data_IF_117112769193
#
_entry.id   IF_117112769193
#
_cell.length_a   1.000
_cell.length_b   1.000
_cell.length_c   1.000
_cell.angle_alpha   90.00
_cell.angle_beta   90.00
_cell.angle_gamma   90.00
#
_symmetry.space_group_name_H-M   'P 1'
#
loop_
_entity.id
_entity.type
_entity.pdbx_description
1 polymer ?
#
# COMPACT_ATOMS: atom_id res chain seq x y z
N UNK A 1 1.11 3.73 -33.14
CA UNK A 1 0.77 2.74 -32.81
C UNK A 1 0.09 2.04 -33.97
N UNK A 2 1.25 1.10 -34.02
CA UNK A 2 0.40 -0.26 -35.31
C UNK A 2 -0.60 -0.31 -34.65
N UNK A 3 -1.44 -0.87 -36.08
CA UNK A 3 -2.74 -0.75 -35.58
C UNK A 3 -3.30 -2.48 -35.13
N UNK A 4 -3.82 -2.77 -34.30
CA UNK A 4 -4.37 -4.02 -33.67
C UNK A 4 -4.99 -5.12 -34.94
N UNK A 5 -4.74 -6.08 -35.28
CA UNK A 5 -6.07 -7.35 -35.83
C UNK A 5 -6.74 -7.20 -34.93
N UNK A 6 -6.73 -7.45 -33.68
CA UNK A 6 -7.32 -8.29 -32.54
C UNK A 6 -7.62 -7.36 -31.70
N UNK A 7 -8.91 -6.55 -31.13
CA UNK A 7 -9.13 -6.31 -30.10
C UNK A 7 -10.25 -6.73 -29.19
N UNK A 8 -9.86 -6.88 -28.22
CA UNK A 8 -10.46 -7.92 -26.87
C UNK A 8 -11.48 -6.66 -25.29
N UNK A 9 -12.57 -6.65 -25.20
CA UNK A 9 -12.67 -6.09 -24.39
C UNK A 9 -13.14 -7.24 -22.82
N UNK A 10 -12.50 -7.16 -21.92
CA UNK A 10 -13.32 -7.95 -20.76
C UNK A 10 -13.68 -7.19 -19.86
N UNK A 11 -15.13 -7.36 -19.61
CA UNK A 11 -15.32 -6.93 -18.13
C UNK A 11 -15.70 -7.90 -17.00
N UNK A 12 -15.06 -7.59 -16.06
CA UNK A 12 -14.45 -8.68 -14.70
C UNK A 12 -15.65 -8.80 -14.01
N UNK A 13 -16.13 -9.72 -14.09
CA UNK A 13 -17.34 -10.19 -12.85
C UNK A 13 -17.03 -11.32 -11.96
N UNK A 14 -17.53 -11.01 -10.75
CA UNK A 14 -17.16 -12.16 -9.41
C UNK A 14 -17.34 -13.27 -9.90
N UNK A 15 -18.60 -14.09 -10.59
CA UNK A 15 -18.75 -15.33 -10.74
C UNK A 15 -18.69 -15.24 -12.38
N UNK A 16 -18.27 -14.31 -13.37
CA UNK A 16 -18.26 -14.59 -14.79
C UNK A 16 -17.70 -13.60 -15.42
N UNK A 17 -17.29 -13.35 -16.19
CA UNK A 17 -16.43 -12.48 -17.15
C UNK A 17 -16.86 -12.70 -18.49
N UNK A 18 -17.70 -11.44 -19.26
CA UNK A 18 -18.22 -11.27 -20.18
C UNK A 18 -17.06 -10.67 -21.41
N UNK A 19 -16.67 -11.57 -22.57
CA UNK A 19 -15.62 -10.81 -23.57
C UNK A 19 -16.21 -10.99 -24.61
N UNK A 20 -15.87 -9.85 -25.16
CA UNK A 20 -15.82 -9.16 -26.21
C UNK A 20 -14.66 -9.20 -27.34
N UNK A 21 -14.76 -9.94 -28.58
CA UNK A 21 -13.51 -10.26 -29.04
C UNK A 21 -13.86 -9.32 -30.90
N UNK A 22 -13.33 -8.42 -31.31
CA UNK A 22 -13.21 -8.09 -32.29
C UNK A 22 -12.22 -7.72 -33.65
N UNK A 23 -12.30 -9.12 -34.22
CA UNK A 23 -11.31 -9.28 -35.71
C UNK A 23 -11.52 -8.22 -36.88
N UNK A 24 -10.27 -7.47 -36.89
CA UNK A 24 -10.15 -6.17 -37.92
C UNK A 24 -11.66 -5.79 -38.10
N UNK A 25 -11.78 -5.92 -39.03
CA UNK A 25 -13.64 -5.20 -39.33
C UNK A 25 -14.73 -6.53 -39.10
N UNK A 26 -14.64 -7.95 -38.89
CA UNK A 26 -15.66 -8.49 -38.95
C UNK A 26 -16.73 -8.08 -37.66
N UNK A 27 -17.60 -9.10 -37.46
CA UNK A 27 -18.61 -8.30 -36.16
C UNK A 27 -18.31 -9.12 -35.07
N UNK A 28 -18.50 -8.09 -33.74
CA UNK A 28 -17.81 -8.44 -32.45
C UNK A 28 -19.01 -10.30 -32.22
N UNK A 29 -17.62 -10.64 -31.63
CA UNK A 29 -18.05 -11.85 -31.08
C UNK A 29 -17.43 -11.98 -29.47
N UNK A 30 -19.01 -12.37 -28.73
CA UNK A 30 -19.08 -12.00 -27.38
C UNK A 30 -19.54 -13.39 -27.11
N UNK A 31 -18.49 -13.54 -25.52
CA UNK A 31 -18.88 -15.02 -24.95
C UNK A 31 -19.14 -14.73 -23.16
N UNK A 32 -19.46 -15.24 -22.30
CA UNK A 32 -19.16 -15.48 -21.50
C UNK A 32 -18.35 -16.70 -20.78
N UNK A 33 -17.59 -16.33 -19.80
CA UNK A 33 -16.74 -17.26 -18.90
C UNK A 33 -16.88 -17.54 -17.26
N UNK A 34 -17.04 -18.77 -16.68
CA UNK A 34 -17.06 -19.05 -15.63
C UNK A 34 -15.81 -18.30 -14.56
N UNK A 35 -15.77 -17.78 -13.61
CA UNK A 35 -14.79 -18.00 -12.70
C UNK A 35 -14.44 -18.89 -11.94
N UNK A 36 -13.97 -19.89 -13.40
CA UNK A 36 -13.59 -21.54 -12.69
C UNK A 36 -11.96 -21.29 -12.97
N UNK A 37 -10.94 -22.08 -12.69
CA UNK A 37 -9.78 -22.54 -13.78
C UNK A 37 -10.04 -22.69 -15.16
N UNK A 38 -10.89 -23.62 -15.34
CA UNK A 38 -11.34 -23.96 -16.56
C UNK A 38 -11.88 -22.82 -17.68
N UNK A 39 -13.04 -21.96 -17.21
CA UNK A 39 -13.67 -21.26 -17.25
C UNK A 39 -12.17 -19.98 -17.88
N UNK A 40 -11.39 -19.66 -16.62
CA UNK A 40 -10.35 -18.91 -17.17
C UNK A 40 -9.33 -19.09 -17.90
N UNK A 41 -9.23 -20.12 -18.24
CA UNK A 41 -8.53 -21.30 -19.56
C UNK A 41 -8.95 -20.96 -20.67
N UNK A 42 -10.22 -21.32 -20.95
CA UNK A 42 -11.03 -20.87 -22.28
C UNK A 42 -11.42 -19.82 -22.40
N UNK A 43 -10.85 -18.79 -21.66
CA UNK A 43 -11.22 -17.10 -21.89
C UNK A 43 -9.82 -17.04 -22.50
N UNK A 44 -8.91 -17.50 -21.97
CA UNK A 44 -7.84 -17.15 -22.23
C UNK A 44 -7.42 -17.70 -23.75
N UNK A 45 -8.02 -18.36 -24.05
CA UNK A 45 -7.76 -19.21 -25.32
C UNK A 45 -8.58 -18.51 -26.45
N UNK A 46 -9.71 -18.62 -25.64
CA UNK A 46 -10.62 -17.34 -26.76
C UNK A 46 -10.08 -16.19 -26.80
N UNK A 47 -9.30 -15.44 -26.47
CA UNK A 47 -8.45 -14.26 -26.40
C UNK A 47 -7.78 -14.72 -27.47
N UNK A 48 -6.57 -15.50 -27.21
CA UNK A 48 -5.45 -16.09 -28.31
C UNK A 48 -6.02 -16.91 -29.21
N UNK A 49 -7.01 -17.28 -29.63
CA UNK A 49 -7.47 -18.57 -30.58
C UNK A 49 -7.23 -18.19 -31.99
N UNK A 50 -6.64 -18.85 -32.98
CA UNK A 50 -6.56 -18.64 -34.20
C UNK A 50 -4.70 -18.19 -34.61
N UNK A 51 -4.38 -17.83 -35.89
CA UNK A 51 -3.05 -17.62 -36.24
C UNK A 51 -2.78 -16.53 -36.42
N UNK A 52 -3.07 -15.49 -35.48
CA UNK A 52 -2.50 -13.98 -35.21
C UNK A 52 -1.74 -14.23 -34.18
N UNK A 53 -0.65 -13.14 -34.16
CA UNK A 53 0.31 -13.07 -33.71
C UNK A 53 0.23 -12.35 -32.41
N UNK A 54 0.65 -12.52 -31.07
CA UNK A 54 0.09 -12.17 -29.82
C UNK A 54 0.14 -10.93 -29.47
N UNK A 55 1.30 -10.07 -29.75
CA UNK A 55 1.79 -8.90 -29.90
C UNK A 55 0.72 -7.98 -31.01
N UNK A 56 -0.32 -8.37 -31.76
CA UNK A 56 -1.08 -7.82 -32.34
C UNK A 56 -2.42 -7.73 -31.84
N UNK A 57 -2.89 -8.64 -30.66
CA UNK A 57 -3.66 -8.67 -29.93
C UNK A 57 -3.53 -7.66 -28.53
N UNK A 58 -4.81 -6.32 -28.91
CA UNK A 58 -5.03 -5.45 -27.99
C UNK A 58 -6.08 -5.96 -26.72
N UNK A 59 -6.03 -5.61 -25.33
CA UNK A 59 -6.81 -6.52 -24.83
C UNK A 59 -7.20 -5.12 -23.77
N UNK A 60 -8.15 -4.71 -23.62
CA UNK A 60 -8.98 -3.71 -22.80
C UNK A 60 -9.59 -4.52 -21.35
N UNK A 61 -9.23 -4.62 -19.90
CA UNK A 61 -10.22 -4.74 -18.91
C UNK A 61 -10.21 -3.74 -18.21
N UNK A 62 -10.97 -3.96 -16.89
CA UNK A 62 -11.26 -2.87 -16.22
C UNK A 62 -10.24 -2.95 -14.60
N UNK A 63 -10.21 -4.02 -14.98
CA UNK A 63 -9.32 -4.57 -13.36
C UNK A 63 -7.64 -4.74 -14.12
N UNK A 64 -6.72 -4.26 -13.24
CA UNK A 64 -5.07 -4.21 -13.15
C UNK A 64 -4.29 -5.24 -12.76
N UNK A 65 -4.80 -6.16 -12.37
CA UNK A 65 -4.74 -7.24 -11.33
C UNK A 65 -4.87 -8.75 -12.04
N UNK A 66 -4.67 -9.65 -10.89
CA UNK A 66 -5.15 -11.36 -11.24
C UNK A 66 -4.73 -12.08 -12.23
N UNK A 67 -5.27 -13.38 -11.97
CA UNK A 67 -4.60 -14.41 -12.74
C UNK A 67 -4.57 -13.96 -14.21
N UNK A 68 -6.25 -13.68 -14.69
CA UNK A 68 -6.00 -13.46 -15.81
C UNK A 68 -5.76 -12.10 -16.34
N UNK A 69 -5.12 -11.21 -16.16
CA UNK A 69 -4.38 -9.92 -16.26
C UNK A 69 -2.49 -10.83 -16.78
N UNK A 70 -2.22 -11.54 -15.37
CA UNK A 70 -1.13 -12.48 -15.86
C UNK A 70 -0.72 -13.38 -16.57
N UNK A 71 -2.29 -14.32 -17.04
CA UNK A 71 -1.97 -15.02 -18.23
C UNK A 71 -1.96 -14.49 -19.52
N UNK A 72 -2.47 -13.19 -19.37
CA UNK A 72 -2.61 -12.75 -20.78
C UNK A 72 -1.29 -11.88 -21.33
N UNK A 73 -0.37 -11.26 -20.08
CA UNK A 73 1.02 -10.86 -20.02
C UNK A 73 1.65 -11.88 -20.75
N UNK A 74 1.97 -13.29 -20.34
CA UNK A 74 2.69 -13.80 -20.23
C UNK A 74 2.75 -14.55 -21.31
N UNK A 75 1.18 -14.38 -21.78
CA UNK A 75 1.35 -14.53 -23.67
C UNK A 75 1.65 -13.22 -24.16
N UNK A 76 2.46 -12.50 -24.04
CA UNK A 76 2.82 -11.07 -24.84
C UNK A 76 1.91 -10.16 -25.57
N UNK A 77 0.67 -10.18 -24.84
CA UNK A 77 -0.30 -9.77 -25.19
C UNK A 77 0.05 -7.99 -24.75
N UNK A 78 -0.91 -6.99 -25.58
CA UNK A 78 -1.18 -5.83 -25.84
C UNK A 78 -2.07 -5.60 -24.04
N UNK A 79 -2.48 -5.16 -23.29
CA UNK A 79 -2.79 -5.76 -22.37
C UNK A 79 -3.11 -3.90 -20.91
N UNK A 80 -4.25 -3.42 -21.62
CA UNK A 80 -4.48 -2.05 -21.08
C UNK A 80 -5.92 -2.16 -19.77
N UNK A 81 -5.65 -1.20 -19.18
CA UNK A 81 -6.82 -1.32 -18.29
C UNK A 81 -7.15 0.22 -18.04
N UNK A 82 -8.57 0.50 -17.48
CA UNK A 82 -9.19 1.91 -17.56
C UNK A 82 -9.55 1.91 -16.51
N UNK A 83 -9.56 3.37 -16.37
CA UNK A 83 -10.55 3.48 -14.89
C UNK A 83 -12.41 3.44 -14.71
N UNK A 84 -13.22 2.65 -14.04
CA UNK A 84 -14.31 2.64 -14.15
C UNK A 84 -15.30 3.85 -14.42
N UNK A 85 -14.84 5.28 -13.58
CA UNK A 85 -15.39 6.62 -14.21
C UNK A 85 -15.23 6.69 -15.47
N UNK A 86 -14.20 6.52 -15.98
CA UNK A 86 -14.03 7.08 -17.44
C UNK A 86 -14.68 6.14 -18.34
N UNK A 87 -15.07 4.68 -18.06
CA UNK A 87 -15.55 3.96 -19.26
C UNK A 87 -17.05 4.23 -19.29
N UNK A 88 -17.73 4.61 -17.61
CA UNK A 88 -18.77 5.10 -17.81
C UNK A 88 -19.34 6.04 -18.59
N UNK A 89 -17.79 7.37 -18.52
CA UNK A 89 -18.39 8.64 -19.75
C UNK A 89 -18.03 7.36 -21.64
N UNK A 90 -17.35 6.62 -21.32
CA UNK A 90 -17.48 5.99 -23.08
C UNK A 90 -18.60 5.32 -23.43
N UNK A 91 -19.03 5.06 -22.04
CA UNK A 91 -20.52 4.36 -22.24
C UNK A 91 -21.76 5.13 -23.27
N UNK A 92 -21.73 6.33 -22.60
CA UNK A 92 -22.66 7.63 -22.94
C UNK A 92 -22.58 7.68 -24.37
N UNK A 93 -21.47 7.33 -25.16
CA UNK A 93 -21.26 7.89 -26.71
C UNK A 93 -21.52 6.63 -27.42
N UNK A 94 -22.49 5.50 -26.88
CA UNK A 94 -22.69 4.44 -27.82
C UNK A 94 -24.31 4.53 -27.08
N UNK A 95 -25.09 4.92 -26.02
CA UNK A 95 -26.27 5.06 -25.85
C UNK A 95 -25.98 6.07 -24.49
N UNK A 96 -27.45 6.63 -24.90
CA UNK A 96 -27.68 7.46 -24.20
C UNK A 96 -28.91 6.84 -22.59
N UNK A 97 -29.14 5.82 -23.50
CA UNK A 97 -30.62 5.14 -22.31
C UNK A 97 -30.07 4.90 -20.49
N UNK A 98 -28.46 5.08 -20.59
CA UNK A 98 -27.87 4.91 -19.11
C UNK A 98 -28.26 2.92 -18.53
N UNK A 99 -28.72 1.84 -20.02
CA UNK A 99 -29.04 0.40 -19.29
C UNK A 99 -27.30 -0.08 -19.31
N UNK A 100 -27.14 -0.39 -17.85
CA UNK A 100 -25.82 -1.41 -17.52
C UNK A 100 -26.53 -2.93 -18.39
N UNK A 101 -25.49 -3.20 -18.65
CA UNK A 101 -25.11 -4.52 -19.34
C UNK A 101 -23.52 -4.93 -19.35
N UNK A 102 -23.15 -5.97 -19.02
CA UNK A 102 -21.77 -6.50 -18.54
C UNK A 102 -21.15 -6.29 -20.37
N UNK A 103 -22.00 -7.48 -21.19
CA UNK A 103 -21.87 -7.02 -22.72
C UNK A 103 -21.54 -6.95 -23.56
N UNK A 104 -22.23 -5.03 -22.97
CA UNK A 104 -21.96 -3.60 -23.52
C UNK A 104 -20.54 -3.07 -23.01
N UNK A 105 -20.45 -3.44 -21.79
CA UNK A 105 -19.29 -3.03 -21.08
C UNK A 105 -17.87 -3.55 -22.02
N UNK A 106 -18.26 -4.84 -21.97
CA UNK A 106 -17.17 -5.70 -22.84
C UNK A 106 -17.00 -5.19 -23.94
N UNK A 107 -18.38 -4.67 -25.11
CA UNK A 107 -17.94 -4.29 -26.43
C UNK A 107 -17.70 -2.73 -26.33
N UNK A 108 -17.59 -2.16 -25.54
CA UNK A 108 -17.28 -0.41 -25.16
C UNK A 108 -15.37 -0.40 -24.63
N UNK A 109 -15.41 -1.65 -24.39
CA UNK A 109 -13.42 -1.32 -24.04
C UNK A 109 -13.04 -2.16 -25.17
N UNK A 110 -13.57 -3.00 -25.88
CA UNK A 110 -12.78 -3.57 -27.33
C UNK A 110 -13.10 -2.34 -28.36
N UNK A 111 -14.21 -1.46 -27.80
CA UNK A 111 -14.49 -0.60 -29.29
C UNK A 111 -13.30 0.67 -28.89
N UNK A 112 -13.22 0.63 -27.71
CA UNK A 112 -12.58 1.99 -27.71
C UNK A 112 -11.24 2.37 -27.11
N UNK A 113 -10.39 1.11 -27.10
CA UNK A 113 -9.34 0.68 -26.65
C UNK A 113 -7.70 1.03 -27.59
N UNK A 114 -8.35 1.60 -29.15
CA UNK A 114 -7.42 2.26 -29.66
C UNK A 114 -7.96 3.34 -30.34
N UNK A 115 -9.01 3.77 -30.20
CA UNK A 115 -9.80 5.37 -30.68
C UNK A 115 -9.21 6.19 -29.49
N UNK A 116 -9.21 5.98 -28.39
CA UNK A 116 -9.79 6.29 -26.94
C UNK A 116 -8.12 6.35 -26.08
N UNK A 117 -6.57 5.73 -26.97
CA UNK A 117 -5.76 4.83 -25.81
C UNK A 117 -4.97 6.12 -24.97
N UNK A 118 -5.65 7.16 -24.63
CA UNK A 118 -5.10 7.87 -23.48
C UNK A 118 -5.58 7.63 -22.95
N UNK A 119 -7.43 7.12 -22.71
CA UNK A 119 -8.14 6.70 -21.76
C UNK A 119 -7.47 5.33 -20.72
N UNK A 120 -6.61 4.76 -21.66
CA UNK A 120 -6.24 3.60 -21.02
C UNK A 120 -4.61 3.56 -20.44
N UNK A 121 -4.49 2.76 -19.60
CA UNK A 121 -3.35 2.49 -19.11
C UNK A 121 -2.73 1.09 -19.40
N UNK A 122 -1.67 1.23 -20.23
CA UNK A 122 -1.01 0.00 -20.56
C UNK A 122 -0.48 -0.85 -19.31
N UNK A 123 -0.95 -1.98 -19.09
CA UNK A 123 -0.26 -2.82 -18.46
C UNK A 123 0.57 -3.37 -18.23
N UNK A 124 2.10 -3.41 -17.96
CA UNK A 124 3.19 -3.83 -18.60
C UNK A 124 3.91 -4.61 -17.73
N UNK A 125 4.21 -6.39 -18.19
CA UNK A 125 5.10 -7.15 -16.94
C UNK A 125 5.95 -6.20 -16.37
N UNK A 126 5.68 -6.01 -14.80
CA UNK A 126 6.60 -5.25 -14.15
C UNK A 126 7.71 -6.31 -13.84
N UNK A 127 8.98 -5.72 -13.35
CA UNK A 127 10.02 -6.10 -12.99
C UNK A 127 9.17 -7.12 -11.89
N UNK A 128 9.85 -8.70 -12.02
CA UNK A 128 9.47 -9.94 -11.26
C UNK A 128 9.71 -9.13 -9.35
N UNK A 129 11.21 -8.33 -9.16
CA UNK A 129 11.22 -8.41 -8.15
C UNK A 129 10.87 -6.88 -7.26
N UNK A 130 10.20 -6.15 -8.52
CA UNK A 130 9.00 -4.89 -7.99
C UNK A 130 7.62 -5.29 -7.42
N UNK A 131 7.55 -6.39 -7.93
CA UNK A 131 6.23 -7.26 -7.94
C UNK A 131 6.33 -8.14 -6.35
N UNK A 132 7.15 -8.96 -6.31
CA UNK A 132 7.50 -9.64 -5.22
C UNK A 132 7.52 -8.36 -4.17
N UNK A 133 8.52 -7.46 -3.88
CA UNK A 133 8.32 -6.65 -2.83
C UNK A 133 6.98 -5.71 -2.70
N UNK A 134 5.85 -5.73 -3.80
CA UNK A 134 4.56 -5.51 -3.75
C UNK A 134 3.65 -5.93 -3.30
N UNK A 135 4.23 -7.52 -3.11
CA UNK A 135 3.30 -8.39 -2.23
C UNK A 135 3.43 -8.71 -1.13
N UNK A 136 4.71 -8.43 -0.80
CA UNK A 136 5.81 -8.67 0.47
C UNK A 136 4.71 -7.46 1.37
N UNK A 137 4.87 -6.11 1.10
CA UNK A 137 4.95 -4.91 1.40
C UNK A 137 3.45 -4.77 1.92
N UNK A 138 2.82 -5.02 0.61
CA UNK A 138 1.15 -5.25 1.35
C UNK A 138 0.64 -5.87 2.13
N UNK A 139 1.23 -7.53 2.24
CA UNK A 139 0.90 -8.63 3.21
C UNK A 139 0.85 -7.69 4.93
N UNK A 140 2.72 -6.99 4.53
CA UNK A 140 2.77 -6.29 5.63
C UNK A 140 1.47 -5.60 6.22
N UNK A 141 1.24 -4.64 5.34
CA UNK A 141 0.22 -3.74 5.67
C UNK A 141 -1.39 -4.34 6.23
N UNK A 142 -1.66 -5.52 5.50
CA UNK A 142 -2.61 -6.61 6.11
C UNK A 142 -2.61 -6.96 7.31
N UNK A 143 -1.17 -7.10 7.75
CA UNK A 143 -1.18 -7.68 9.03
C UNK A 143 -1.19 -6.76 9.93
N UNK A 144 -0.31 -5.58 9.86
CA UNK A 144 -0.86 -4.61 10.47
C UNK A 144 -1.65 -4.04 10.74
N UNK A 145 -2.85 -4.02 9.85
CA UNK A 145 -3.77 -3.96 10.12
C UNK A 145 -5.06 -4.55 10.80
N UNK A 146 -4.68 -6.44 10.67
CA UNK A 146 -5.36 -6.33 11.75
C UNK A 146 -4.91 -6.87 12.96
N UNK A 147 -3.57 -6.48 13.08
CA UNK A 147 -3.00 -6.20 14.49
C UNK A 147 -3.81 -4.74 15.11
N UNK A 148 -3.53 -3.90 14.50
CA UNK A 148 -4.64 -2.51 14.92
C UNK A 148 -5.81 -3.05 15.54
N UNK A 149 -6.55 -3.51 14.52
CA UNK A 149 -8.26 -4.09 14.88
C UNK A 149 -8.08 -5.08 16.56
N UNK A 150 -7.43 -6.03 16.58
CA UNK A 150 -7.64 -7.24 17.52
C UNK A 150 -7.04 -6.35 18.49
N UNK A 151 -5.94 -4.90 18.88
CA UNK A 151 -5.70 -4.47 19.40
C UNK A 151 -6.87 -3.54 20.21
N UNK A 152 -7.71 -2.93 19.25
CA UNK A 152 -9.17 -2.22 19.89
C UNK A 152 -9.59 -3.13 20.59
N UNK A 153 -9.71 -4.08 19.88
CA UNK A 153 -11.25 -5.05 20.32
C UNK A 153 -10.49 -5.18 22.07
N UNK A 154 -9.18 -5.85 21.66
CA UNK A 154 -8.95 -6.08 23.62
C UNK A 154 -8.92 -5.08 24.22
N UNK A 155 -8.25 -3.67 23.69
CA UNK A 155 -8.76 -2.46 24.65
C UNK A 155 -10.33 -2.53 24.92
N UNK A 156 -10.98 -2.95 24.10
CA UNK A 156 -12.47 -3.11 24.55
C UNK A 156 -12.64 -3.76 25.23
N UNK A 157 -12.12 -4.82 25.38
CA UNK A 157 -12.48 -6.35 25.99
C UNK A 157 -12.20 -6.02 27.43
N UNK A 158 -10.68 -5.35 27.97
CA UNK A 158 -10.52 -4.77 29.05
C UNK A 158 -11.23 -3.83 29.85
N UNK A 159 -11.86 -2.84 28.87
CA UNK A 159 -12.47 -1.59 29.56
C UNK A 159 -13.93 -2.30 30.06
N UNK A 160 -14.44 -3.43 29.92
CA UNK A 160 -15.29 -3.92 30.29
C UNK A 160 -15.26 -5.19 31.33
N UNK A 161 -14.09 -5.58 31.63
CA UNK A 161 -13.53 -6.12 33.03
C UNK A 161 -12.68 -5.83 33.83
N UNK A 162 -11.96 -5.28 33.51
CA UNK A 162 -10.39 -4.90 33.94
C UNK A 162 -9.86 -3.37 33.20
N UNK A 163 -10.69 -2.51 33.74
CA UNK A 163 -10.17 -0.97 33.17
C UNK A 163 -8.87 -0.69 33.90
N UNK A 164 -8.67 -0.89 35.37
CA UNK A 164 -7.93 -0.74 35.96
C UNK A 164 -6.22 -1.23 35.15
N UNK A 165 -6.12 -2.08 34.09
CA UNK A 165 -5.07 -2.96 33.49
C UNK A 165 -4.58 -1.73 32.46
N UNK A 166 -5.57 -1.26 31.87
CA UNK A 166 -5.54 0.42 31.37
C UNK A 166 -4.43 1.75 30.95
N UNK A 167 -4.68 1.68 32.53
CA UNK A 167 -3.68 2.44 33.26
C UNK A 167 -2.37 2.51 33.14
N UNK A 168 -1.79 1.30 33.17
CA UNK A 168 -0.65 0.75 33.02
C UNK A 168 0.09 0.95 31.49
N UNK A 169 -0.37 1.20 30.44
CA UNK A 169 -0.35 1.20 28.75
C UNK A 169 -0.70 2.46 28.39
N UNK A 170 -0.69 2.68 27.28
CA UNK A 170 -0.81 3.59 26.60
C UNK A 170 -1.57 3.15 25.20
N UNK A 171 -1.64 1.70 25.54
CA UNK A 171 -2.54 0.80 24.23
C UNK A 171 -2.45 -0.92 24.70
N UNK A 172 -3.42 -1.55 24.08
CA UNK A 172 -3.20 -2.83 24.22
C UNK A 172 -2.52 -3.69 23.61
N UNK A 173 -1.63 -3.11 22.45
CA UNK A 173 -0.54 -3.69 21.80
C UNK A 173 0.58 -3.93 22.65
N UNK A 174 0.74 -4.00 23.80
CA UNK A 174 1.98 -4.24 24.80
C UNK A 174 2.18 -5.76 24.56
N UNK A 175 2.90 -6.15 24.40
CA UNK A 175 3.27 -7.63 24.60
C UNK A 175 3.34 -8.07 26.01
N UNK A 176 4.17 -7.14 26.96
CA UNK A 176 4.43 -7.32 28.16
C UNK A 176 2.96 -7.59 29.01
N UNK A 177 1.98 -7.06 28.47
CA UNK A 177 0.50 -6.85 29.25
C UNK A 177 -0.20 -7.76 28.27
N UNK A 178 0.02 -8.46 27.32
CA UNK A 178 -0.82 -9.83 26.94
C UNK A 178 -0.47 -10.99 27.68
N UNK A 179 1.29 -10.78 28.31
CA UNK A 179 2.36 -11.86 29.34
C UNK A 179 0.79 -11.90 30.33
N UNK A 180 0.66 -10.73 30.92
CA UNK A 180 0.88 -10.57 32.21
C UNK A 180 -1.03 -10.71 32.42
N UNK A 181 -1.68 -10.61 31.05
CA UNK A 181 -3.06 -11.34 31.35
C UNK A 181 -3.29 -12.82 30.96
N UNK A 182 -2.22 -13.51 30.13
CA UNK A 182 -2.34 -14.37 30.34
C UNK A 182 -1.68 -15.41 31.88
N UNK A 183 -0.96 -14.99 32.26
CA UNK A 183 -0.52 -15.68 33.17
C UNK A 183 -1.35 -14.95 34.53
N UNK A 184 -2.42 -14.11 34.75
CA UNK A 184 -3.77 -13.47 35.50
C UNK A 184 -4.53 -13.25 34.73
N UNK A 185 -5.19 -14.51 34.00
CA UNK A 185 -6.71 -13.67 32.89
C UNK A 185 -7.83 -12.82 33.78
N UNK A 186 -8.15 -13.43 35.27
CA UNK A 186 -8.50 -12.68 35.62
C UNK A 186 -9.13 -11.99 36.80
N UNK A 187 -9.36 -10.69 37.63
CA UNK A 187 -9.27 -10.05 38.38
C UNK A 187 -8.40 -10.55 39.72
N UNK A 188 -9.20 -12.31 39.82
CA UNK A 188 -8.76 -12.65 41.28
C UNK A 188 -7.58 -13.20 41.01
N UNK A 189 -7.37 -13.56 40.18
CA UNK A 189 -6.03 -14.33 40.06
C UNK A 189 -4.56 -13.20 39.71
N UNK A 190 -5.01 -11.67 39.14
CA UNK A 190 -4.13 -10.92 39.47
C UNK A 190 -3.84 -10.34 40.69
N UNK A 191 -4.86 -10.49 41.31
CA UNK A 191 -4.71 -10.04 42.87
C UNK A 191 -3.79 -10.65 43.56
N UNK A 192 -3.37 -12.15 43.73
CA UNK A 192 -2.99 -13.05 43.61
C UNK A 192 -1.34 -13.13 43.53
N UNK A 193 -0.70 -12.33 42.10
CA UNK A 193 0.35 -12.48 41.66
C UNK A 193 1.48 -12.39 42.57
N UNK A 194 2.90 -12.70 42.69
CA UNK A 194 3.62 -12.03 43.65
C UNK A 194 4.44 -11.20 42.64
N UNK A 195 4.98 -10.57 43.58
CA UNK A 195 6.27 -9.20 42.75
C UNK A 195 7.34 -10.20 42.20
N UNK A 196 7.33 -11.26 42.55
CA UNK A 196 8.72 -11.75 41.65
C UNK A 196 8.17 -12.56 40.26
N UNK A 197 7.01 -12.62 40.40
CA UNK A 197 5.85 -13.21 38.93
C UNK A 197 5.72 -12.15 38.17
N UNK A 198 5.53 -10.72 38.38
CA UNK A 198 5.41 -9.48 37.50
C UNK A 198 6.73 -9.36 37.61
N UNK A 199 7.76 -9.12 38.62
CA UNK A 199 9.12 -8.90 37.76
C UNK A 199 9.58 -9.64 36.65
N UNK A 200 9.69 -11.03 36.56
CA UNK A 200 9.86 -11.82 35.45
C UNK A 200 8.98 -11.19 34.37
N UNK A 201 7.86 -10.88 34.10
CA UNK A 201 7.44 -10.43 33.24
C UNK A 201 7.93 -9.14 32.62
N UNK A 202 7.76 -7.99 33.67
CA UNK A 202 8.30 -6.75 33.04
C UNK A 202 9.97 -7.34 32.87
N UNK A 203 10.79 -7.93 32.85
CA UNK A 203 12.28 -8.21 32.74
C UNK A 203 12.57 -8.86 31.36
N UNK A 204 11.44 -9.90 31.58
CA UNK A 204 11.51 -10.68 29.88
C UNK A 204 11.11 -9.78 28.87
N UNK A 205 10.10 -8.47 28.69
CA UNK A 205 10.02 -7.97 28.30
C UNK A 205 10.61 -6.11 28.27
N UNK A 206 11.36 -6.02 28.75
CA UNK A 206 12.47 -5.00 29.07
C UNK A 206 11.71 -3.62 29.61
N UNK A 207 10.31 -4.02 30.00
CA UNK A 207 10.03 -3.15 30.92
C UNK A 207 10.64 -1.84 31.65
N UNK A 208 11.27 -0.60 31.62
CA UNK A 208 12.12 -0.14 33.16
C UNK A 208 10.72 1.21 33.44
N UNK A 209 10.11 1.76 32.90
CA UNK A 209 8.82 2.72 33.23
C UNK A 209 7.98 2.30 34.12
N UNK A 210 7.92 0.74 34.94
CA UNK A 210 6.67 0.44 36.09
C UNK A 210 8.18 -0.42 36.76
N UNK A 211 7.71 -0.28 37.94
CA UNK A 211 7.93 -0.88 38.91
C UNK A 211 7.02 -2.32 39.09
N UNK A 212 8.13 -3.51 39.99
CA UNK A 212 6.57 -4.76 40.52
C UNK A 212 5.52 -4.02 41.17
N UNK A 213 6.28 -2.89 42.05
CA UNK A 213 4.97 -2.80 43.28
C UNK A 213 4.07 -1.53 42.19
N UNK A 214 4.41 -1.21 41.33
CA UNK A 214 3.48 -0.15 40.39
C UNK A 214 1.94 -1.09 39.89
N UNK A 215 2.94 -2.19 39.59
CA UNK A 215 1.98 -3.16 38.31
C UNK A 215 0.95 -4.30 39.74
N UNK A 216 1.67 -4.19 40.84
CA UNK A 216 0.76 -4.98 42.10
C UNK A 216 -0.48 -3.76 42.88
N UNK A 217 -0.15 -2.76 42.71
CA UNK A 217 -0.89 -2.10 43.29
C UNK A 217 -2.18 -1.75 42.57
N UNK A 218 -2.03 -1.99 41.28
CA UNK A 218 -3.29 -2.07 39.83
C UNK A 218 -3.87 -3.06 40.16
N UNK A 219 -3.63 -4.22 40.00
CA UNK A 219 -3.83 -5.34 40.09
C UNK A 219 -4.83 -5.64 41.40
N UNK A 220 -4.57 -4.90 42.71
CA UNK A 220 -5.06 -4.89 43.90
C UNK A 220 -6.17 -4.16 44.48
N UNK A 221 -6.43 -2.97 43.22
CA UNK A 221 -7.47 -2.03 43.35
C UNK A 221 -8.69 -2.64 43.95
N UNK A 222 -9.21 -2.17 44.69
CA UNK A 222 -10.65 -2.49 44.61
C UNK A 222 -11.63 -2.39 43.63
N UNK A 223 -12.44 -3.14 42.64
CA UNK A 223 -12.81 -2.99 41.41
C UNK A 223 -14.46 -3.77 41.75
N UNK A 224 -14.98 -3.30 40.77
CA UNK A 224 -16.45 -3.28 40.95
C UNK A 224 -16.57 -5.14 40.66
N UNK A 225 -17.35 -5.69 41.67
CA UNK A 225 -17.40 -7.14 41.90
C UNK A 225 -18.86 -7.50 40.99
N UNK A 226 -18.49 -8.26 39.37
CA UNK A 226 -19.20 -8.43 38.62
C UNK A 226 -19.38 -10.30 38.43
N UNK A 227 -20.28 -10.65 38.28
CA UNK A 227 -21.00 -12.22 37.74
C UNK A 227 -19.68 -12.59 37.55
N UNK A 228 -19.41 -14.12 37.96
CA UNK A 228 -18.05 -14.90 37.69
C UNK A 228 -18.39 -15.18 35.92
N UNK A 229 -19.91 -15.49 35.14
CA UNK A 229 -19.78 -15.88 34.05
C UNK A 229 -19.56 -14.91 33.00
N UNK A 230 -20.07 -13.07 33.67
CA UNK A 230 -19.78 -12.18 32.79
C UNK A 230 -17.87 -12.23 32.52
N UNK A 231 -17.20 -12.21 33.52
CA UNK A 231 -15.89 -12.30 33.92
C UNK A 231 -15.06 -13.36 32.88
N UNK A 232 -15.59 -14.22 33.38
CA UNK A 232 -15.23 -15.79 32.11
C UNK A 232 -15.35 -15.63 30.77
N UNK A 233 -16.39 -14.98 30.68
CA UNK A 233 -16.70 -14.56 29.01
C UNK A 233 -15.59 -13.31 28.11
N UNK A 234 -15.45 -12.42 29.28
CA UNK A 234 -14.34 -11.51 28.85
C UNK A 234 -12.92 -11.88 28.59
N UNK A 235 -12.44 -12.66 29.55
CA UNK A 235 -11.12 -13.23 29.70
C UNK A 235 -10.98 -14.19 28.54
N UNK A 236 -12.20 -14.87 28.14
CA UNK A 236 -12.05 -15.60 27.26
C UNK A 236 -11.79 -15.46 25.79
N UNK A 237 -12.58 -14.32 25.72
CA UNK A 237 -12.48 -13.30 24.52
C UNK A 237 -10.67 -13.06 24.70
N UNK A 238 -10.93 -12.08 25.58
CA UNK A 238 -9.18 -11.84 25.35
C UNK A 238 -8.32 -12.52 25.27
N UNK A 239 -7.89 -13.36 25.57
CA UNK A 239 -7.10 -14.54 25.69
C UNK A 239 -7.14 -14.81 23.70
N UNK A 240 -8.22 -15.41 23.38
CA UNK A 240 -8.48 -15.29 21.99
C UNK A 240 -8.06 -14.30 21.24
N UNK A 241 -8.26 -13.04 21.31
CA UNK A 241 -7.84 -11.50 20.81
C UNK A 241 -6.34 -11.96 20.99
N UNK A 242 -5.36 -11.62 22.50
CA UNK A 242 -4.27 -12.11 22.34
C UNK A 242 -3.28 -13.20 21.82
N UNK A 243 -4.14 -14.11 21.46
CA UNK A 243 -3.45 -15.39 20.84
C UNK A 243 -3.08 -15.06 18.81
N UNK A 244 -4.19 -14.00 18.68
CA UNK A 244 -3.93 -13.59 17.06
C UNK A 244 -3.32 -12.42 17.31
N UNK A 245 -3.05 -11.50 18.29
CA UNK A 245 -2.32 -10.18 18.81
C UNK A 245 -0.41 -11.13 18.22
N UNK A 246 -0.36 -11.84 19.04
CA UNK A 246 0.82 -12.52 18.96
C UNK A 246 1.18 -13.47 17.45
N UNK A 247 0.33 -13.59 17.14
CA UNK A 247 0.56 -14.50 15.42
C UNK A 247 0.61 -13.50 14.58
N UNK A 248 -0.38 -12.44 14.49
CA UNK A 248 0.29 -11.51 13.83
C UNK A 248 1.16 -10.76 13.85
N UNK A 249 2.20 -10.09 15.24
CA UNK A 249 3.14 -9.42 15.10
C UNK A 249 4.33 -10.69 14.99
N UNK A 250 4.54 -11.87 15.23
CA UNK A 250 5.07 -13.20 14.77
C UNK A 250 5.35 -12.69 13.14
N UNK A 251 4.19 -13.07 12.52
CA UNK A 251 4.12 -13.01 11.10
C UNK A 251 4.70 -11.41 10.15
N UNK A 252 4.28 -10.27 10.80
CA UNK A 252 4.80 -9.34 10.52
C UNK A 252 6.01 -9.17 10.54
N UNK A 253 6.99 -9.58 11.81
CA UNK A 253 8.68 -9.69 11.88
C UNK A 253 8.98 -10.84 10.79
N UNK A 254 8.89 -11.58 10.49
CA UNK A 254 8.51 -12.83 9.57
C UNK A 254 8.88 -11.81 8.07
N UNK A 255 8.07 -11.22 7.65
CA UNK A 255 7.51 -10.57 6.59
C UNK A 255 8.52 -9.38 6.14
N UNK A 256 8.93 -8.44 7.46
CA UNK A 256 10.03 -7.87 7.91
C UNK A 256 11.16 -7.98 6.89
N UNK A 257 11.53 -9.29 7.99
CA UNK A 257 12.70 -9.27 7.26
C UNK A 257 13.54 -9.64 6.16
N UNK A 258 12.00 -11.05 5.46
CA UNK A 258 11.75 -11.42 3.95
C UNK A 258 12.19 -9.51 3.14
N UNK A 259 11.43 -8.97 3.68
CA UNK A 259 11.75 -7.74 2.77
C UNK A 259 13.09 -7.11 3.18
N UNK A 260 13.90 -7.10 4.36
CA UNK A 260 14.82 -7.01 4.25
C UNK A 260 16.15 -7.39 3.58
N UNK A 261 15.75 -8.90 3.38
CA UNK A 261 16.36 -9.91 2.45
C UNK A 261 16.31 -9.62 1.37
N UNK A 262 15.64 -9.68 1.22
CA UNK A 262 15.15 -9.41 -0.76
C UNK A 262 15.29 -8.07 -0.92
N UNK A 263 15.85 -7.42 -0.34
CA UNK A 263 16.24 -5.57 -0.67
C UNK A 263 18.08 -5.73 -0.34
N UNK A 264 18.43 -6.49 0.30
CA UNK A 264 19.93 -7.00 0.35
C UNK A 264 20.58 -7.65 -0.14
N UNK A 265 20.00 -8.43 -1.31
CA UNK A 265 20.11 -9.37 -2.06
C UNK A 265 19.91 -8.77 -3.77
N UNK A 266 19.25 -7.81 -3.50
CA UNK A 266 19.10 -7.03 -4.83
C UNK A 266 20.30 -6.03 -4.85
N UNK A 267 20.74 -5.36 -3.54
CA UNK A 267 21.26 -4.36 -3.72
C UNK A 267 23.33 -5.23 -4.35
N UNK A 268 23.03 -6.40 -3.29
CA UNK A 268 24.60 -7.48 -3.82
C UNK A 268 24.72 -7.76 -5.21
N UNK A 269 23.37 -7.75 -5.62
CA UNK A 269 23.13 -7.84 -7.24
C UNK A 269 23.80 -6.63 -8.56
N UNK A 270 23.12 -5.53 -7.97
CA UNK A 270 23.24 -4.30 -8.21
C UNK A 270 25.22 -3.79 -8.39
N UNK A 271 25.67 -4.41 -7.28
CA UNK A 271 27.50 -4.31 -7.10
C UNK A 271 27.87 -4.67 -8.43
N UNK A 272 27.09 -5.85 -9.44
CA UNK A 272 27.58 -6.52 -10.63
C UNK A 272 27.15 -5.47 -11.76
N UNK A 273 26.52 -4.38 -11.95
CA UNK A 273 26.08 -4.05 -12.56
C UNK A 273 26.10 -2.22 -12.88
N UNK A 274 26.02 -1.80 -13.85
CA UNK A 274 26.01 -0.39 -13.96
C UNK A 274 24.88 0.68 -12.90
N UNK A 275 23.65 -0.04 -12.88
CA UNK A 275 23.09 0.62 -12.19
C UNK A 275 22.91 0.60 -10.65
N UNK A 276 22.40 1.40 -10.10
CA UNK A 276 22.33 0.76 -8.80
C UNK A 276 21.74 1.71 -7.92
N UNK A 277 20.45 1.48 -8.46
CA UNK A 277 18.93 2.75 -8.07
C UNK A 277 19.00 2.50 -6.29
N UNK A 278 18.40 0.73 -6.01
CA UNK A 278 18.28 0.67 -4.84
C UNK A 278 19.65 0.82 -3.63
N UNK A 279 20.34 1.02 -4.01
CA UNK A 279 22.05 1.27 -3.27
C UNK A 279 21.78 2.96 -3.35
N UNK A 280 21.25 3.71 -4.42
CA UNK A 280 21.03 5.18 -4.44
C UNK A 280 19.78 5.48 -3.63
N UNK A 281 18.81 4.76 -3.41
CA UNK A 281 17.82 5.55 -2.65
C UNK A 281 17.92 4.89 -1.42
N UNK A 282 18.63 3.85 -0.32
CA UNK A 282 18.98 3.16 0.76
C UNK A 282 19.83 4.59 1.07
N UNK A 283 20.54 5.04 0.05
CA UNK A 283 21.59 6.53 0.80
C UNK A 283 20.85 7.27 0.97
N UNK A 284 19.71 7.25 0.92
CA UNK A 284 19.44 8.90 0.86
C UNK A 284 18.35 8.92 2.64
N UNK A 285 18.18 10.58 3.55
CA UNK A 285 17.86 10.47 4.51
C UNK A 285 16.57 9.78 4.61
N UNK A 286 16.21 8.95 5.48
CA UNK A 286 14.91 8.42 6.01
C UNK A 286 14.36 7.17 4.67
N UNK A 287 15.48 7.10 3.76
CA UNK A 287 15.11 5.71 2.99
C UNK A 287 15.70 4.65 3.69
N UNK A 288 14.71 3.93 4.35
CA UNK A 288 15.12 2.39 4.97
C UNK A 288 14.48 1.54 4.15
N UNK A 289 14.71 -0.26 3.94
CA UNK A 289 14.68 -0.86 3.10
C UNK A 289 13.16 -1.48 2.95
N UNK A 290 12.47 -0.93 4.22
CA UNK A 290 10.50 -0.57 3.92
C UNK A 290 10.58 -0.03 3.36
N UNK A 291 10.71 1.11 2.96
CA UNK A 291 10.32 2.53 2.56
C UNK A 291 10.74 1.89 0.92
N UNK A 292 12.02 1.36 0.40
CA UNK A 292 12.37 1.80 -0.52
C UNK A 292 11.56 0.16 -1.19
N UNK A 293 11.56 -0.72 -0.48
CA UNK A 293 10.42 -1.78 -1.07
C UNK A 293 9.41 -1.41 -1.49
N UNK A 294 8.75 -0.44 -0.24
CA UNK A 294 7.33 -0.01 -0.39
C UNK A 294 7.27 1.05 -1.67
N UNK A 295 7.88 1.96 -2.15
CA UNK A 295 8.47 2.78 -3.08
C UNK A 295 8.36 2.02 -4.55
N UNK A 296 8.98 1.23 -4.76
CA UNK A 296 9.47 -0.19 -6.16
C UNK A 296 8.52 -0.75 -5.89
N UNK A 297 7.71 -1.17 -5.15
CA UNK A 297 7.06 -2.10 -5.35
C UNK A 297 5.22 -1.44 -5.85
N UNK A 298 5.33 -0.45 -5.17
CA UNK A 298 3.93 0.34 -5.63
C UNK A 298 4.46 1.47 -6.69
N UNK A 299 5.54 1.85 -7.38
CA UNK A 299 5.71 2.90 -8.52
C UNK A 299 6.77 2.91 -9.06
N UNK A 300 7.54 1.61 -8.73
CA UNK A 300 8.80 0.82 -9.78
C UNK A 300 8.62 1.56 -10.77
N UNK A 301 7.83 1.50 -12.18
CA UNK A 301 8.15 1.78 -13.24
C UNK A 301 8.39 3.51 -13.20
N UNK A 302 7.80 4.28 -12.37
CA UNK A 302 7.99 5.67 -12.11
C UNK A 302 9.41 5.89 -12.03
N UNK A 303 10.03 5.04 -11.03
CA UNK A 303 11.59 5.27 -11.03
C UNK A 303 11.95 4.79 -12.03
N UNK A 304 12.17 3.31 -12.49
CA UNK A 304 12.93 3.21 -13.63
C UNK A 304 12.54 4.26 -14.87
N UNK A 305 11.75 4.46 -15.00
CA UNK A 305 11.33 5.87 -15.63
C UNK A 305 12.17 7.12 -15.76
N UNK A 306 12.56 7.50 -14.31
CA UNK A 306 12.94 8.73 -13.97
C UNK A 306 11.58 9.69 -14.05
N UNK A 307 10.62 9.22 -13.79
CA UNK A 307 9.18 10.56 -14.24
C UNK A 307 9.10 10.99 -12.54
N UNK A 308 9.76 11.68 -12.36
CA UNK A 308 9.17 12.83 -11.22
C UNK A 308 8.29 13.00 -10.92
N UNK A 309 6.80 13.63 -12.48
CA UNK A 309 5.73 13.83 -12.27
C UNK A 309 4.62 12.74 -11.88
N UNK A 310 5.14 11.58 -12.76
CA UNK A 310 4.26 10.42 -12.10
C UNK A 310 4.68 10.21 -11.00
N UNK A 311 5.47 10.34 -10.05
CA UNK A 311 5.96 10.30 -8.47
C UNK A 311 5.33 10.74 -7.83
N UNK A 312 5.78 12.13 -8.09
CA UNK A 312 4.51 13.03 -7.36
C UNK A 312 3.16 12.70 -7.52
N UNK A 313 2.30 12.61 -8.11
CA UNK A 313 1.29 12.30 -8.70
C UNK A 313 0.97 10.85 -7.54
N UNK A 314 1.59 10.18 -7.80
CA UNK A 314 1.49 8.77 -7.45
C UNK A 314 1.40 8.46 -5.51
N UNK A 315 2.48 9.63 -5.16
CA UNK A 315 2.46 9.89 -3.97
C UNK A 315 1.53 10.77 -3.06
N UNK A 316 1.04 11.65 -3.97
CA UNK A 316 0.25 12.68 -3.54
C UNK A 316 0.62 13.67 -3.09
N UNK A 317 1.84 13.70 -3.29
CA UNK A 317 3.00 15.45 -3.22
C UNK A 317 2.59 16.16 -4.08
N UNK A 318 2.28 15.93 -5.26
CA UNK A 318 1.71 17.23 -6.18
C UNK A 318 0.22 17.49 -5.98
N UNK A 319 0.31 19.16 -5.64
CA UNK A 319 -1.59 19.58 -5.52
C UNK A 319 -2.09 19.53 -6.97
N UNK A 320 -3.53 20.06 -6.47
CA UNK A 320 -4.20 19.99 -7.61
C UNK A 320 -4.77 21.12 -7.86
N UNK A 321 -4.86 21.51 -8.57
CA UNK A 321 -5.73 23.54 -9.06
C UNK A 321 -6.57 22.81 -9.09
N UNK A 322 -7.66 23.48 -8.54
CA UNK A 322 -9.34 23.62 -9.14
C UNK A 322 -9.62 25.12 -9.64
N UNK A 323 -10.19 25.57 -10.03
CA UNK A 323 -10.34 26.30 -10.94
C UNK A 323 -11.99 26.77 -11.25
N UNK A 324 -12.44 27.77 -10.42
CA UNK A 324 -14.16 28.14 -11.73
C UNK A 324 -14.57 29.57 -11.27
N UNK A 325 -14.50 30.02 -12.56
CA UNK A 325 -14.61 31.18 -13.19
C UNK A 325 -13.27 32.11 -12.77
N UNK A 326 -13.18 33.21 -11.92
CA UNK A 326 -12.35 34.18 -11.43
C UNK A 326 -11.38 33.37 -9.65
N UNK A 327 -12.09 32.12 -9.36
CA UNK A 327 -11.87 31.87 -8.47
C UNK A 327 -10.82 30.79 -8.31
N UNK A 328 -9.50 30.83 -8.22
CA UNK A 328 -8.60 29.66 -7.91
C UNK A 328 -8.15 29.34 -6.67
N UNK A 329 -7.99 27.67 -6.02
CA UNK A 329 -7.54 27.05 -5.15
C UNK A 329 -6.67 26.15 -5.59
N UNK A 330 -5.54 25.78 -4.25
CA UNK A 330 -4.91 24.81 -4.64
C UNK A 330 -5.44 23.54 -3.38
N UNK A 331 -5.92 22.30 -3.69
CA UNK A 331 -6.28 21.53 -2.93
C UNK A 331 -5.41 20.34 -2.97
N UNK A 332 -5.09 19.13 -1.63
CA UNK A 332 -4.63 17.76 -1.62
C UNK A 332 -5.36 17.26 -2.86
N UNK A 333 -4.24 15.95 -3.11
CA UNK A 333 -4.22 15.74 -4.14
C UNK A 333 -4.97 14.45 -3.60
N UNK A 334 -5.92 14.19 -3.49
CA UNK A 334 -6.79 12.42 -2.94
C UNK A 334 -6.65 11.14 -4.14
N UNK A 335 -6.73 11.34 -4.96
CA UNK A 335 -6.31 10.07 -6.32
C UNK A 335 -4.72 10.14 -6.03
N UNK A 336 -4.27 8.83 -5.38
CA UNK A 336 -3.43 9.04 -5.03
C UNK A 336 -2.90 6.70 -4.64
N UNK A 337 -1.50 7.10 -4.73
CA UNK A 337 -1.45 5.52 -3.78
C UNK A 337 -1.53 5.78 -2.17
N UNK A 338 -2.12 5.29 -1.54
CA UNK A 338 -2.29 5.37 -0.66
C UNK A 338 -0.81 4.88 0.83
N UNK A 339 -0.33 3.83 -0.04
CA UNK A 339 0.95 3.02 0.43
C UNK A 339 2.17 3.74 0.47
N UNK A 340 2.63 4.46 -0.94
CA UNK A 340 2.98 4.94 -0.95
C UNK A 340 2.78 6.41 -0.24
N UNK A 341 1.89 7.22 -0.26
CA UNK A 341 1.66 8.21 0.54
C UNK A 341 2.36 8.28 2.08
N UNK A 342 1.59 7.49 2.56
CA UNK A 342 1.95 6.82 4.28
C UNK A 342 3.61 6.73 4.07
N UNK A 343 4.34 5.71 3.14
CA UNK A 343 5.49 5.32 3.28
C UNK A 343 6.39 6.61 3.37
N UNK A 344 6.39 7.78 2.27
CA UNK A 344 7.41 8.63 2.24
C UNK A 344 6.94 10.10 3.19
N UNK A 345 5.32 9.71 3.73
CA UNK A 345 5.54 10.91 5.11
C UNK A 345 6.45 10.29 5.75
N UNK A 346 6.28 9.19 6.29
CA UNK A 346 7.35 8.45 7.06
C UNK A 346 8.45 8.92 6.78
N UNK A 347 9.30 8.61 5.72
CA UNK A 347 10.08 9.01 5.15
C UNK A 347 10.57 10.12 5.44
N UNK A 348 9.88 11.34 4.99
CA UNK A 348 9.96 12.60 5.39
C UNK A 348 10.13 13.03 6.69
N UNK A 349 9.43 12.41 7.72
CA UNK A 349 9.81 12.62 9.12
C UNK A 349 10.92 12.06 9.78
N UNK A 350 11.50 11.53 9.13
CA UNK A 350 12.79 10.96 9.42
C UNK A 350 14.09 11.82 8.87
N UNK A 351 13.54 11.81 7.65
CA UNK A 351 14.47 13.20 6.91
C UNK A 351 15.14 14.40 7.84
N UNK A 352 13.78 14.84 8.03
CA UNK A 352 13.89 16.16 9.20
C UNK A 352 14.61 15.99 10.19
N UNK A 353 14.47 14.41 10.72
CA UNK A 353 15.31 14.15 11.78
C UNK A 353 16.94 13.93 11.71
N UNK A 354 17.07 13.65 10.19
CA UNK A 354 18.45 12.88 10.17
C UNK A 354 19.22 14.27 9.50
N UNK A 355 18.72 15.08 8.53
CA UNK A 355 18.82 15.78 7.55
C UNK A 355 19.03 17.01 8.09
N UNK A 356 19.94 18.09 8.73
CA UNK A 356 19.43 19.61 9.21
C UNK A 356 18.69 20.13 7.95
N UNK A 357 19.31 19.91 6.16
CA UNK A 357 18.81 20.82 5.56
C UNK A 357 17.05 20.59 5.25
N UNK A 358 16.92 18.98 5.66
CA UNK A 358 15.28 18.94 5.24
C UNK A 358 14.73 19.38 6.68
N UNK A 359 15.43 19.34 7.84
CA UNK A 359 14.77 20.38 9.26
C UNK A 359 14.48 21.58 8.75
N UNK A 360 15.44 22.42 8.16
CA UNK A 360 15.06 23.82 8.65
C UNK A 360 13.85 24.00 7.49
N UNK A 361 14.20 22.81 5.65
CA UNK A 361 13.18 23.72 4.53
C UNK A 361 11.68 23.33 5.45
N UNK A 362 11.27 22.06 6.73
CA UNK A 362 10.57 22.11 7.21
C UNK A 362 10.06 23.35 8.03
N UNK A 363 11.00 23.22 9.02
CA UNK A 363 10.60 24.86 10.21
C UNK A 363 10.20 26.17 9.41
N UNK A 364 11.26 26.29 8.05
CA UNK A 364 10.51 27.82 7.34
C UNK A 364 9.23 27.52 6.99
N UNK A 365 8.67 26.52 6.48
CA UNK A 365 7.48 25.81 5.96
C UNK A 365 6.57 26.29 7.10
N UNK A 366 6.70 25.72 8.26
CA UNK A 366 6.31 25.66 9.25
C UNK A 366 5.83 27.18 9.88
N UNK A 367 7.01 27.97 9.80
CA UNK A 367 7.21 29.39 10.08
C UNK A 367 6.08 30.43 9.15
N UNK A 368 5.86 29.74 8.12
CA UNK A 368 5.23 30.46 7.33
C UNK A 368 3.27 30.17 7.00
N UNK A 369 3.58 29.63 8.71
CA UNK A 369 1.84 28.99 8.62
C UNK A 369 1.21 27.70 8.00
N UNK A 370 2.36 26.73 7.02
CA UNK A 370 1.60 26.01 6.60
C UNK A 370 1.45 24.66 7.87
N UNK A 371 0.38 23.98 7.62
CA UNK A 371 0.19 22.86 8.30
C UNK A 371 1.11 22.02 7.99
N UNK A 372 1.13 21.07 9.49
CA UNK A 372 2.23 20.06 9.61
C UNK A 372 2.45 19.18 8.02
N UNK A 373 1.05 18.54 7.83
CA UNK A 373 0.74 17.82 6.69
C UNK A 373 1.09 18.20 5.47
N UNK A 374 1.10 19.46 5.00
CA UNK A 374 1.54 20.23 3.84
C UNK A 374 3.14 20.66 3.73
N UNK A 375 3.92 20.66 4.82
CA UNK A 375 5.19 21.14 5.04
C UNK A 375 5.69 19.81 4.86
N UNK A 376 4.94 18.62 5.43
CA UNK A 376 5.50 17.12 4.96
C UNK A 376 5.38 16.98 3.23
N UNK A 377 4.51 17.21 2.80
CA UNK A 377 4.85 16.89 1.40
C UNK A 377 5.27 17.85 0.53
N UNK A 378 5.83 18.85 0.96
CA UNK A 378 6.66 19.74 0.73
C UNK A 378 7.92 18.66 0.44
N UNK A 379 8.66 18.00 1.63
CA UNK A 379 9.73 17.51 1.78
C UNK A 379 9.37 16.49 1.32
N UNK A 380 8.47 15.65 0.98
CA UNK A 380 8.34 14.32 0.37
C UNK A 380 8.73 15.20 -1.52
N UNK A 381 7.82 15.93 -1.42
CA UNK A 381 8.70 16.47 -3.31
C UNK A 381 9.63 16.58 -3.59
N UNK A 382 10.00 17.28 -2.40
CA UNK A 382 11.67 17.73 -2.44
C UNK A 382 12.42 16.56 -2.51
N UNK A 383 12.28 15.40 -1.47
CA UNK A 383 12.88 13.71 -1.83
C UNK A 383 12.45 13.48 -2.94
N UNK A 384 11.46 13.29 -3.82
CA UNK A 384 11.11 12.56 -4.96
C UNK A 384 11.85 13.62 -5.86
N UNK A 385 12.41 14.41 -6.09
CA UNK A 385 13.22 15.58 -6.68
C UNK A 385 14.56 14.68 -6.62
N UNK A 386 15.03 14.91 -5.55
CA UNK A 386 16.26 14.29 -4.89
C UNK A 386 16.44 13.39 -5.62
N UNK A 387 15.97 12.22 -5.52
CA UNK A 387 16.10 10.25 -5.68
C UNK A 387 15.88 10.54 -7.17
N UNK A 388 15.47 11.33 -8.53
CA UNK A 388 15.53 11.14 -9.68
C UNK A 388 16.44 11.95 -9.97
N UNK A 389 17.07 13.11 -9.36
CA UNK A 389 18.46 13.80 -10.00
C UNK A 389 19.74 12.51 -9.53
N UNK A 390 19.68 11.97 -8.18
CA UNK A 390 20.43 11.12 -8.23
C UNK A 390 20.51 9.41 -9.11
N UNK A 391 19.69 9.30 -9.35
CA UNK A 391 19.18 8.05 -10.14
C UNK A 391 19.63 8.57 -11.63
N UNK A 392 19.27 9.56 -12.07
CA UNK A 392 20.10 9.78 -13.25
C UNK A 392 21.25 9.98 -13.72
N UNK A 393 21.92 11.20 -12.47
CA UNK A 393 23.31 10.99 -12.47
C UNK A 393 24.53 9.76 -11.76
N UNK A 394 23.38 8.37 -11.34
CA UNK A 394 23.95 7.16 -10.53
C UNK A 394 24.87 7.93 -9.57
N UNK A 395 24.31 8.62 -8.71
CA UNK A 395 25.31 9.33 -7.32
C UNK A 395 24.42 8.72 -6.38
N UNK A 396 25.22 8.67 -4.87
CA UNK A 396 25.27 8.19 -4.19
C UNK A 396 24.72 9.88 -3.05
N UNK A 397 23.42 9.50 -2.49
CA UNK A 397 23.34 10.72 -1.19
C UNK A 397 24.18 11.02 -1.03
N UNK A 398 24.77 12.32 -0.89
CA UNK A 398 25.84 12.67 0.23
C UNK A 398 25.60 14.25 0.65
N UNK A 399 25.31 13.81 1.96
CA UNK A 399 24.95 15.03 3.21
C UNK A 399 25.83 16.18 2.67
N UNK A 400 26.88 16.30 2.82
CA UNK A 400 28.10 17.43 2.59
C UNK A 400 27.51 18.32 1.64
N UNK A 401 27.72 17.55 0.28
CA UNK A 401 27.44 18.22 -1.31
C UNK A 401 26.13 19.28 -0.85
N UNK A 402 26.14 20.71 -1.29
CA UNK A 402 25.10 21.56 -1.85
C UNK A 402 24.31 20.96 -3.06
N UNK A 403 23.92 19.80 -2.59
CA UNK A 403 23.27 19.68 -4.03
C UNK A 403 22.06 20.38 -4.23
N UNK A 404 21.43 20.80 -5.68
CA UNK A 404 21.12 22.23 -6.73
C UNK A 404 19.94 22.51 -5.77
N UNK A 405 19.77 24.01 -5.73
CA UNK A 405 18.42 23.85 -5.82
C UNK A 405 17.54 23.74 -6.98
N UNK A 406 16.76 23.21 -7.28
CA UNK A 406 15.93 23.30 -8.39
C UNK A 406 15.80 24.77 -8.56
N UNK A 407 16.12 25.17 -9.96
CA UNK A 407 15.21 26.68 -10.49
C UNK A 407 13.87 26.93 -10.22
N UNK A 408 13.15 27.46 -9.77
CA UNK A 408 12.09 27.23 -9.69
C UNK A 408 11.72 27.95 -11.46
N UNK A 409 11.27 27.27 -12.33
CA UNK A 409 10.82 28.03 -13.48
C UNK A 409 9.41 28.72 -12.64
N UNK A 410 9.93 29.59 -13.00
CA UNK A 410 8.52 30.94 -12.92
C UNK A 410 7.40 30.54 -13.66
N UNK A 411 6.32 29.33 -13.72
CA UNK A 411 5.46 29.30 -14.84
C UNK A 411 4.55 30.89 -14.32
N UNK A 412 5.10 31.64 -15.60
CA UNK A 412 4.30 32.90 -15.32
C UNK A 412 2.73 32.42 -16.16
#
# INVERSE_FOLDING_TARGET
MSKSLRRVGIDWGSESHQVCRIDGEEEPKQRSFPHTGEGLKALVDFVVGGEIDCEQITVAIEVNHGAVVEALLTKRLRVYSINPKLLDRLRDRFSLAGAKDDRRDAFVLASCVESDAQAFRKIEPGNEGNARLRAATRLREELKSELRANTNRLWDELRGFRPELLTLCSGADEPWLWALIEKAPSPSEGAKLTRAGIGAVLKQHRIRRLTSDDVRAVLRRDVLSLRPVYVESHVARALVLIARLKLAQAQIVKVEKEIRTAVAERVKSEEKTERRDLTILLSMPGFGSLTVATALGESGDAFERRDYNGLRSFSGAAPVTKQSGGTRYVVMRQVCQPRLRVALHLTALQAIRIDPKFRDLYLRARARGQSVGRALRNIVDRLLFLAVQLLRKNQLYDITLRQIAPEVAAAS
#
